data_IF_378422771057
#
_entry.id   IF_378422771057
#
_cell.length_a   1.000
_cell.length_b   1.000
_cell.length_c   1.000
_cell.angle_alpha   90.00
_cell.angle_beta   90.00
_cell.angle_gamma   90.00
#
_symmetry.space_group_name_H-M   'P 1'
#
loop_
_entity.id
_entity.type
_entity.pdbx_description
1 polymer ?
#
# COMPACT_ATOMS: atom_id res chain seq x y z
N UNK A 1 -19.25 17.14 -15.06
CA UNK A 1 -18.50 16.62 -14.48
C UNK A 1 -18.80 15.99 -13.32
N UNK A 2 -18.73 14.25 -13.84
CA UNK A 2 -19.22 13.49 -12.92
C UNK A 2 -18.36 13.58 -11.72
N UNK A 3 -19.27 12.77 -10.50
CA UNK A 3 -19.00 12.82 -8.98
C UNK A 3 -18.17 11.59 -8.94
N UNK A 4 -16.83 11.55 -9.68
CA UNK A 4 -15.52 10.23 -9.32
C UNK A 4 -15.16 10.23 -8.36
N UNK A 5 -14.45 11.70 -7.97
CA UNK A 5 -14.09 11.57 -6.74
C UNK A 5 -14.84 11.58 -5.43
N UNK A 6 -15.73 11.39 -4.67
CA UNK A 6 -16.61 11.09 -4.26
C UNK A 6 -17.19 9.55 -4.07
N UNK A 7 -17.37 8.91 -5.31
CA UNK A 7 -17.73 7.63 -5.63
C UNK A 7 -16.60 6.63 -5.52
N UNK A 8 -14.95 7.26 -5.87
CA UNK A 8 -13.93 7.01 -5.34
C UNK A 8 -13.90 6.58 -3.51
N UNK A 9 -13.99 7.55 -3.19
CA UNK A 9 -13.60 7.34 -1.64
C UNK A 9 -15.15 6.73 -1.31
N UNK A 10 -16.44 6.89 -1.50
CA UNK A 10 -17.43 6.20 -0.85
C UNK A 10 -17.18 4.56 -0.99
N UNK A 11 -16.34 4.40 -2.16
CA UNK A 11 -15.85 2.53 -2.44
C UNK A 11 -14.29 2.11 -1.62
N UNK A 12 -13.78 3.35 -1.45
CA UNK A 12 -12.52 2.85 -0.39
C UNK A 12 -13.01 2.91 1.03
N UNK A 13 -14.42 3.45 1.61
CA UNK A 13 -14.94 3.60 2.67
C UNK A 13 -15.95 2.57 2.60
N UNK A 14 -16.43 1.90 1.49
CA UNK A 14 -17.32 0.95 1.93
C UNK A 14 -16.27 -0.44 2.05
N UNK A 15 -15.19 -0.39 1.87
CA UNK A 15 -14.22 -1.66 1.50
C UNK A 15 -13.24 -1.31 2.63
N UNK A 16 -13.78 -0.85 3.91
CA UNK A 16 -12.65 -0.18 5.01
C UNK A 16 -11.50 -1.27 5.35
N UNK A 17 -11.68 -2.07 5.79
CA UNK A 17 -10.57 -3.12 5.94
C UNK A 17 -8.88 -3.09 5.58
N UNK A 18 -9.28 -2.85 4.11
CA UNK A 18 -8.04 -2.81 3.18
C UNK A 18 -6.87 -2.29 3.43
N UNK A 19 -7.55 -0.79 2.57
CA UNK A 19 -6.17 0.53 3.10
C UNK A 19 -6.14 0.74 4.18
N UNK A 20 -6.90 1.22 5.20
CA UNK A 20 -6.57 1.66 6.53
C UNK A 20 -5.76 0.76 7.68
N UNK A 21 -5.79 -0.20 7.40
CA UNK A 21 -5.72 -1.41 8.14
C UNK A 21 -3.88 -1.85 7.20
N UNK A 22 -4.13 -1.87 5.96
CA UNK A 22 -3.22 -3.19 4.99
C UNK A 22 -1.99 -1.85 4.75
N UNK A 23 -2.21 -0.51 4.60
CA UNK A 23 -1.48 0.80 4.64
C UNK A 23 -0.37 0.63 6.22
N UNK A 24 -1.09 0.54 7.22
CA UNK A 24 -0.39 0.61 8.53
C UNK A 24 0.50 -0.55 8.75
N UNK A 25 -0.16 -1.81 8.67
CA UNK A 25 0.19 -3.07 8.57
C UNK A 25 1.34 -3.55 7.46
N UNK A 26 1.32 -2.79 6.23
CA UNK A 26 2.56 -3.08 5.66
C UNK A 26 3.98 -2.06 6.00
N UNK A 27 3.41 -1.23 6.37
CA UNK A 27 4.59 -0.14 6.85
C UNK A 27 5.44 -0.89 8.28
N UNK A 28 4.68 -1.33 9.12
CA UNK A 28 5.01 -2.77 10.58
C UNK A 28 5.96 -3.69 9.67
N UNK A 29 5.04 -4.22 9.14
CA UNK A 29 6.27 -5.70 8.18
C UNK A 29 7.15 -5.16 7.51
N UNK A 30 7.26 -3.81 7.03
CA UNK A 30 8.49 -3.60 6.46
C UNK A 30 9.92 -3.28 7.38
N UNK A 31 9.20 -2.40 8.76
CA UNK A 31 10.02 -1.86 9.71
C UNK A 31 10.46 -3.48 10.56
N UNK A 32 9.81 -4.50 10.83
CA UNK A 32 10.07 -5.83 11.56
C UNK A 32 11.41 -6.56 10.54
N UNK A 33 10.85 -6.36 9.36
CA UNK A 33 11.48 -6.92 8.20
C UNK A 33 13.15 -5.84 8.12
N UNK A 34 13.23 -4.94 8.66
CA UNK A 34 14.65 -4.35 8.46
C UNK A 34 15.39 -4.51 9.86
N UNK A 35 14.45 -4.14 10.53
CA UNK A 35 15.22 -4.38 12.24
C UNK A 35 15.48 -5.82 12.38
N UNK A 36 15.09 -6.75 11.85
CA UNK A 36 15.85 -8.03 12.02
C UNK A 36 16.94 -8.70 11.67
N UNK A 37 17.06 -7.53 9.93
CA UNK A 37 18.38 -7.79 8.97
C UNK A 37 19.36 -6.71 9.25
N UNK A 38 19.46 -5.43 10.26
CA UNK A 38 20.07 -4.66 10.15
C UNK A 38 20.37 -4.11 11.91
N UNK A 39 21.53 -3.89 12.27
CA UNK A 39 21.61 -3.16 13.97
C UNK A 39 21.86 -1.69 13.73
N UNK A 40 22.43 -1.37 12.32
CA UNK A 40 22.19 0.32 12.46
C UNK A 40 21.35 1.27 12.54
N UNK A 41 20.36 1.66 13.52
CA UNK A 41 19.07 2.35 13.29
C UNK A 41 19.09 3.44 11.94
N UNK A 42 19.53 3.67 11.54
CA UNK A 42 19.93 4.73 10.34
C UNK A 42 19.36 3.86 9.24
N UNK A 43 20.48 2.56 9.05
CA UNK A 43 20.09 1.69 8.34
C UNK A 43 18.67 0.70 7.97
N UNK A 44 18.24 0.45 9.14
CA UNK A 44 16.59 -0.05 9.39
C UNK A 44 15.58 1.04 9.15
N UNK A 45 15.77 2.38 8.92
CA UNK A 45 15.60 3.15 8.65
C UNK A 45 15.25 3.59 7.15
N UNK A 46 15.78 3.54 6.45
CA UNK A 46 16.56 3.48 4.99
C UNK A 46 15.34 2.07 4.46
N UNK A 47 15.92 1.25 4.79
CA UNK A 47 15.36 -0.26 4.49
C UNK A 47 13.87 -0.38 4.73
N UNK A 48 13.21 0.11 5.87
CA UNK A 48 11.77 0.10 6.26
C UNK A 48 11.46 1.04 5.06
N UNK A 49 11.97 2.48 4.99
CA UNK A 49 11.10 3.17 3.25
C UNK A 49 11.49 2.06 2.31
N UNK A 50 12.01 1.89 1.53
CA UNK A 50 12.45 0.88 0.84
C UNK A 50 11.64 -0.38 0.90
N UNK A 51 11.60 -1.05 1.38
CA UNK A 51 10.57 -1.83 1.56
C UNK A 51 9.34 -1.61 1.37
N UNK A 52 8.20 -0.53 2.24
CA UNK A 52 7.43 -0.24 1.98
C UNK A 52 7.40 0.46 0.58
N UNK A 53 7.68 1.24 0.12
CA UNK A 53 7.43 1.64 -1.38
C UNK A 53 7.56 0.79 -2.04
N UNK A 54 8.51 -0.28 -2.35
CA UNK A 54 8.12 -1.67 -3.13
C UNK A 54 7.08 -2.65 -3.02
N UNK A 55 7.11 -2.96 -1.56
CA UNK A 55 5.76 -3.47 -1.43
C UNK A 55 4.52 -2.72 -1.85
N UNK A 56 4.44 -1.29 -1.36
CA UNK A 56 3.08 -0.71 -1.61
C UNK A 56 3.47 -0.64 -3.33
N UNK A 57 4.09 -0.74 -4.07
CA UNK A 57 4.49 -0.28 -5.66
C UNK A 57 4.01 -1.16 -6.00
N UNK A 58 4.25 -2.68 -5.75
CA UNK A 58 3.53 -3.77 -6.51
C UNK A 58 2.35 -3.97 -6.33
N UNK A 59 1.77 -3.50 -4.99
CA UNK A 59 0.41 -3.52 -5.04
C UNK A 59 -0.61 -2.88 -5.17
N UNK A 60 -0.15 -1.71 -5.28
CA UNK A 60 -1.01 -0.31 -6.20
C UNK A 60 -0.54 -1.38 -7.92
N UNK A 61 0.42 -1.53 -8.47
CA UNK A 61 0.86 -1.75 -9.96
C UNK A 61 -0.40 -2.71 -9.83
N UNK A 62 -0.41 -3.80 -9.23
CA UNK A 62 -1.59 -4.82 -9.46
C UNK A 62 -2.73 -4.37 -9.10
N UNK A 63 -3.08 -3.88 -8.68
CA UNK A 63 -4.35 -2.92 -8.43
C UNK A 63 -5.21 -1.99 -9.67
N UNK A 64 -4.31 -1.15 -10.07
CA UNK A 64 -4.38 -0.70 -10.71
C UNK A 64 -4.71 -1.14 -12.43
N UNK A 65 -3.93 -2.79 -12.52
CA UNK A 65 -4.01 -4.19 -13.81
C UNK A 65 -5.49 -4.41 -13.37
N UNK A 66 -5.77 -4.72 -12.26
CA UNK A 66 -7.14 -5.26 -11.91
C UNK A 66 -8.37 -4.13 -11.94
N UNK A 67 -7.92 -3.53 -11.83
CA UNK A 67 -9.10 -1.86 -12.33
C UNK A 67 -8.90 -1.65 -14.05
N UNK A 68 -7.86 -1.79 -14.22
CA UNK A 68 -8.44 -1.70 -15.95
C UNK A 68 -8.73 -3.08 -16.37
N UNK A 69 -8.28 -4.24 -16.23
CA UNK A 69 -9.43 -5.42 -16.91
C UNK A 69 -10.58 -4.70 -16.47
N UNK A 70 -10.78 -5.03 -15.41
CA UNK A 70 -12.33 -4.43 -14.70
C UNK A 70 -13.10 -3.71 -15.42
N UNK A 71 -12.56 -2.73 -15.91
CA UNK A 71 -13.01 -1.46 -16.98
C UNK A 71 -13.51 -1.85 -17.96
N UNK A 72 -12.54 -2.94 -19.25
CA UNK A 72 -12.54 -3.53 -20.62
C UNK A 72 -13.65 -4.69 -20.75
N UNK A 73 -13.93 -5.34 -19.68
CA UNK A 73 -14.51 -6.16 -19.71
C UNK A 73 -16.56 -5.63 -18.97
#
# INVERSE_FOLDING_TARGET
MEPVFPLLIAALADSVPGVVFGMPLLALASLIFAATHHEDPAAIGMATVHWAVWLGGILGLVLAAVLLLGWMV
#
